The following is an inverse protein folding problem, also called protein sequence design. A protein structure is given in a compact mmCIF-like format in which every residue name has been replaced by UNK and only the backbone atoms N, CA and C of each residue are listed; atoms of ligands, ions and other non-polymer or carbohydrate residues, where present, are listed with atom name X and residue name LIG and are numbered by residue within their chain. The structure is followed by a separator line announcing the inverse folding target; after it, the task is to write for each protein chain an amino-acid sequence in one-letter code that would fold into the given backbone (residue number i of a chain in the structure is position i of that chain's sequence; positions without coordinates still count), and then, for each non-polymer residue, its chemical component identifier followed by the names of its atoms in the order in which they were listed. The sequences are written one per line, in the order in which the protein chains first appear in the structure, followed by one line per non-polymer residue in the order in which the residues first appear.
data_IF_394622551229
#
_entry.id   IF_394622551229
#
_cell.length_a   1.000
_cell.length_b   1.000
_cell.length_c   1.000
_cell.angle_alpha   90.00
_cell.angle_beta   90.00
_cell.angle_gamma   90.00
#
_symmetry.space_group_name_H-M   'P 1'
#
loop_
_entity.id
_entity.type
_entity.pdbx_description
1 polymer ?
#
# COMPACT_ATOMS: atom_id res chain seq x y z
N UNK A 1 -24.10 -2.34 41.10
CA UNK A 1 -24.83 -1.40 39.95
C UNK A 1 -24.12 -0.49 39.05
N UNK A 2 -23.09 0.25 39.94
CA UNK A 2 -22.36 1.50 38.84
C UNK A 2 -21.37 0.72 38.17
N UNK A 3 -20.41 -0.38 38.46
CA UNK A 3 -19.49 -0.72 37.68
C UNK A 3 -19.88 -1.26 36.17
N UNK A 4 -20.79 -1.76 36.16
CA UNK A 4 -21.53 -2.31 35.18
C UNK A 4 -22.05 -1.36 33.99
N UNK A 5 -22.09 -0.24 34.39
CA UNK A 5 -22.86 0.35 33.14
C UNK A 5 -21.37 1.13 32.75
N UNK A 6 -20.62 1.50 33.23
CA UNK A 6 -18.50 1.98 33.08
C UNK A 6 -18.53 1.20 31.95
N UNK A 7 -18.53 -0.26 32.22
CA UNK A 7 -17.63 -1.30 30.91
C UNK A 7 -18.72 -1.01 29.80
N UNK A 8 -19.86 -1.21 29.52
CA UNK A 8 -20.74 -0.69 28.94
C UNK A 8 -20.32 0.31 27.97
N UNK A 9 -20.19 1.38 28.72
CA UNK A 9 -20.07 2.25 28.39
C UNK A 9 -18.55 2.65 27.55
N UNK A 10 -17.69 2.16 27.76
CA UNK A 10 -16.31 1.91 27.28
C UNK A 10 -16.41 1.19 26.13
N UNK A 11 -16.97 -0.27 26.39
CA UNK A 11 -17.37 -1.09 24.70
C UNK A 11 -17.92 -0.66 23.79
N UNK A 12 -18.92 0.25 23.97
CA UNK A 12 -19.49 1.13 23.02
C UNK A 12 -18.81 1.84 22.48
N UNK A 13 -17.77 2.66 23.30
CA UNK A 13 -16.81 3.90 22.89
C UNK A 13 -15.93 3.11 21.42
N UNK A 14 -15.26 1.89 22.31
CA UNK A 14 -13.84 1.09 21.90
C UNK A 14 -14.73 0.94 20.02
N UNK A 15 -15.87 0.06 20.28
CA UNK A 15 -16.72 -0.38 19.07
C UNK A 15 -16.55 0.63 17.83
N UNK A 16 -17.52 2.17 18.77
CA UNK A 16 -17.59 3.28 17.88
C UNK A 16 -16.22 3.61 17.31
N UNK A 17 -15.38 3.83 17.79
CA UNK A 17 -13.64 3.86 17.07
C UNK A 17 -13.29 3.15 16.08
N UNK A 18 -13.49 1.97 16.60
CA UNK A 18 -12.86 0.40 15.67
C UNK A 18 -14.39 0.47 14.03
N UNK A 19 -15.36 1.51 14.29
CA UNK A 19 -15.73 1.74 13.06
C UNK A 19 -15.20 2.74 12.74
N UNK A 20 -15.04 4.05 13.35
CA UNK A 20 -14.51 5.11 12.68
C UNK A 20 -13.03 4.86 11.72
N UNK A 21 -12.35 3.73 11.92
CA UNK A 21 -11.03 3.54 11.45
C UNK A 21 -11.07 3.27 9.82
N UNK A 22 -12.49 2.68 9.74
CA UNK A 22 -12.64 2.08 8.50
C UNK A 22 -13.27 2.88 7.68
N UNK A 23 -13.26 4.27 7.60
CA UNK A 23 -14.30 5.37 6.41
C UNK A 23 -12.73 6.44 6.50
N UNK A 24 -11.88 6.06 6.74
CA UNK A 24 -10.11 7.04 6.03
C UNK A 24 -9.70 6.85 4.55
N UNK A 25 -10.18 5.98 4.13
CA UNK A 25 -9.56 5.23 2.86
C UNK A 25 -10.03 6.29 1.96
N UNK A 26 -9.18 7.00 1.84
CA UNK A 26 -9.40 7.89 0.74
C UNK A 26 -8.42 7.22 -0.13
N UNK A 27 -9.24 7.64 -1.93
CA UNK A 27 -8.95 6.82 -3.20
C UNK A 27 -7.63 6.77 -2.88
N UNK A 28 -6.96 5.33 -3.18
CA UNK A 28 -5.64 5.01 -3.24
C UNK A 28 -5.27 5.43 -4.61
N UNK A 29 -3.98 6.22 -4.52
CA UNK A 29 -3.30 6.54 -5.49
C UNK A 29 -1.98 6.12 -5.47
N UNK A 30 -1.32 5.44 -6.56
CA UNK A 30 0.17 4.84 -6.34
C UNK A 30 1.11 5.57 -6.30
N UNK A 31 1.14 6.91 -6.79
CA UNK A 31 1.75 8.20 -6.84
C UNK A 31 1.80 9.08 -5.96
N UNK A 32 0.91 8.39 -4.26
CA UNK A 32 0.91 9.29 -3.45
C UNK A 32 1.35 8.48 -2.66
N UNK A 33 1.73 7.05 -2.60
CA UNK A 33 2.41 5.98 -1.70
C UNK A 33 4.07 6.02 -1.48
N UNK A 34 3.53 5.80 -0.37
CA UNK A 34 5.68 5.88 -0.37
C UNK A 34 5.83 4.27 -0.34
N UNK A 35 7.71 4.35 -0.09
CA UNK A 35 8.29 3.18 -0.70
C UNK A 35 7.81 1.89 0.03
N UNK A 36 7.68 2.00 1.06
CA UNK A 36 6.92 1.34 2.09
C UNK A 36 5.60 0.28 2.02
N UNK A 37 4.82 1.34 1.29
CA UNK A 37 3.23 1.08 1.19
C UNK A 37 2.64 0.96 -0.28
N UNK A 38 3.79 1.18 -1.30
CA UNK A 38 3.44 0.90 -2.67
C UNK A 38 3.65 -0.51 -3.18
N UNK A 39 4.34 -1.49 -2.83
CA UNK A 39 4.48 -2.77 -3.36
C UNK A 39 3.62 -3.48 -3.32
N UNK A 40 2.61 -4.07 -3.80
CA UNK A 40 1.52 -4.81 -3.28
C UNK A 40 -0.21 -4.52 -3.61
N UNK A 41 0.06 -3.02 -3.45
CA UNK A 41 -1.07 -1.92 -3.30
C UNK A 41 -1.87 -1.92 -4.76
N UNK A 42 -3.30 -1.63 -4.30
CA UNK A 42 -4.20 -1.58 -5.81
C UNK A 42 -4.70 -0.19 -5.83
N UNK A 43 -4.34 0.52 -6.11
CA UNK A 43 -5.20 2.21 -6.68
C UNK A 43 -6.86 1.86 -6.44
N UNK A 44 -7.64 3.12 -6.71
CA UNK A 44 -9.10 3.49 -6.57
C UNK A 44 -9.40 2.86 -8.15
N UNK A 45 -8.69 3.45 -8.85
CA UNK A 45 -8.83 2.89 -10.57
C UNK A 45 -8.78 1.38 -10.50
N UNK A 46 -8.31 0.34 -9.76
CA UNK A 46 -8.11 -1.20 -9.68
C UNK A 46 -6.85 -1.85 -10.53
N UNK A 47 -5.98 -0.50 -10.67
CA UNK A 47 -4.62 -1.04 -11.35
C UNK A 47 -3.93 -1.34 -10.34
N UNK A 48 -2.48 -2.22 -10.27
CA UNK A 48 -1.62 -2.68 -9.19
C UNK A 48 -0.29 -1.10 -9.22
N UNK A 49 -0.04 -1.30 -8.15
CA UNK A 49 1.22 -0.03 -8.03
C UNK A 49 2.27 -1.11 -7.95
N UNK A 50 2.98 0.09 -8.39
CA UNK A 50 4.30 -0.95 -9.20
C UNK A 50 5.51 0.13 -8.10
N UNK A 51 6.30 -0.12 -7.68
CA UNK A 51 7.84 0.40 -6.88
C UNK A 51 9.02 0.00 -7.92
N UNK A 52 9.30 1.56 -8.58
CA UNK A 52 10.59 1.34 -9.32
C UNK A 52 11.67 2.29 -8.79
N UNK A 53 12.46 1.28 -9.25
CA UNK A 53 14.24 2.00 -8.55
C UNK A 53 15.20 2.63 -9.35
N UNK A 54 15.65 3.96 -9.44
CA UNK A 54 16.07 4.94 -10.50
C UNK A 54 17.36 5.48 -9.66
N UNK A 55 18.40 5.45 -10.44
CA UNK A 55 19.43 5.88 -10.09
C UNK A 55 19.70 7.14 -10.45
N UNK A 56 19.84 8.11 -9.45
CA UNK A 56 19.96 9.50 -9.54
C UNK A 56 21.57 9.35 -10.32
N UNK A 57 21.88 10.77 -11.05
CA UNK A 57 23.25 11.23 -11.42
C UNK A 57 24.21 11.41 -10.19
N UNK A 58 23.84 11.53 -9.26
CA UNK A 58 24.59 11.60 -7.63
C UNK A 58 25.05 10.04 -7.20
N UNK A 59 24.49 9.37 -7.46
CA UNK A 59 24.67 7.89 -7.30
C UNK A 59 24.01 7.34 -6.44
N UNK A 60 22.74 7.94 -6.14
CA UNK A 60 21.86 7.82 -5.04
C UNK A 60 20.81 7.07 -5.38
N UNK A 61 20.41 6.41 -4.80
CA UNK A 61 19.06 5.29 -5.16
C UNK A 61 17.93 6.04 -4.55
N UNK A 62 16.95 6.49 -5.80
CA UNK A 62 15.56 6.95 -5.70
C UNK A 62 14.67 5.49 -5.78
N UNK A 63 13.55 5.86 -4.89
CA UNK A 63 12.35 4.83 -5.12
C UNK A 63 11.09 5.85 -5.68
N UNK A 64 10.28 5.52 -6.95
CA UNK A 64 8.97 6.12 -7.00
C UNK A 64 7.94 4.85 -7.23
N UNK A 65 6.76 5.57 -6.41
CA UNK A 65 5.67 4.74 -7.41
C UNK A 65 4.90 4.80 -8.35
N UNK A 66 4.28 3.97 -8.69
CA UNK A 66 3.80 3.86 -10.21
C UNK A 66 2.38 3.06 -10.32
N UNK A 67 1.43 3.44 -11.16
CA UNK A 67 0.30 2.98 -11.19
C UNK A 67 0.63 2.16 -12.38
N UNK A 68 1.00 0.90 -12.05
CA UNK A 68 0.92 -0.28 -13.63
C UNK A 68 -0.45 -0.07 -15.06
N UNK A 69 0.00 -0.81 -15.62
CA UNK A 69 -1.23 -0.71 -17.04
C UNK A 69 -1.58 -2.17 -16.18
N UNK A 70 -1.20 -2.96 -15.11
CA UNK A 70 -2.17 -4.52 -14.47
C UNK A 70 -3.14 -4.08 -14.01
N UNK A 71 -4.62 -4.44 -14.25
CA UNK A 71 -5.72 -4.96 -13.35
C UNK A 71 -5.51 -5.62 -11.97
N UNK A 72 -5.98 -5.30 -10.77
CA UNK A 72 -6.30 -6.56 -10.47
C UNK A 72 -7.74 -7.04 -10.30
N UNK A 73 -7.93 -8.00 -10.47
CA UNK A 73 -9.05 -8.92 -10.70
C UNK A 73 -10.07 -8.40 -9.48
N UNK A 74 -11.17 -7.59 -9.38
CA UNK A 74 -11.98 -7.22 -8.43
C UNK A 74 -11.66 -7.09 -7.54
N UNK A 75 -10.35 -6.47 -6.95
CA UNK A 75 -9.72 -5.89 -5.58
C UNK A 75 -9.58 -4.17 -6.14
N UNK A 76 -9.81 -3.14 -5.39
CA UNK A 76 -9.44 -1.98 -5.42
C UNK A 76 -9.49 -1.05 -4.34
N UNK A 77 -8.87 -0.07 -3.94
CA UNK A 77 -8.42 0.50 -2.58
C UNK A 77 -8.11 -0.35 -1.68
N UNK A 78 -6.77 -1.02 -1.85
CA UNK A 78 -5.94 -2.00 -1.07
C UNK A 78 -4.42 -2.07 -0.70
N UNK A 79 -4.21 -1.84 0.16
CA UNK A 79 -2.52 -1.82 0.73
C UNK A 79 -2.16 -3.33 1.36
N UNK A 80 -1.68 -4.17 1.05
CA UNK A 80 -1.72 -5.71 1.21
C UNK A 80 -1.13 -5.36 2.98
N UNK A 81 -1.10 -6.14 3.80
CA UNK A 81 -0.55 -6.24 4.99
C UNK A 81 0.23 -7.13 5.37
N UNK A 82 1.18 -6.76 6.02
CA UNK A 82 2.42 -7.30 6.52
C UNK A 82 2.57 -8.78 6.66
N UNK A 83 1.61 -8.66 7.37
CA UNK A 83 1.24 -10.48 7.59
C UNK A 83 1.11 -11.23 5.93
N UNK A 84 0.18 -10.70 5.11
CA UNK A 84 0.07 -11.52 4.06
C UNK A 84 1.49 -11.55 3.31
N UNK A 85 1.89 -10.33 3.35
CA UNK A 85 3.42 -10.14 2.91
C UNK A 85 4.63 -11.01 3.14
N UNK A 86 4.21 -11.53 4.98
CA UNK A 86 5.52 -12.20 5.29
C UNK A 86 4.79 -14.09 5.17
N UNK A 87 3.52 -13.90 4.90
CA UNK A 87 2.96 -15.36 4.44
C UNK A 87 3.42 -15.92 3.17
N UNK A 88 3.53 -14.76 2.85
CA UNK A 88 3.97 -15.01 0.91
C UNK A 88 5.12 -15.35 0.65
N UNK A 89 6.02 -14.79 2.05
CA UNK A 89 7.61 -14.81 1.57
C UNK A 89 8.26 -13.61 0.97
N UNK A 90 7.32 -12.96 0.82
CA UNK A 90 7.84 -11.34 0.11
C UNK A 90 8.00 -10.49 0.79
N UNK A 91 8.87 -9.35 -0.19
CA UNK A 91 9.43 -8.15 0.97
C UNK A 91 8.50 -6.91 0.65
N UNK A 92 8.64 -5.97 1.19
CA UNK A 92 8.02 -4.51 0.92
C UNK A 92 9.07 -3.98 -0.45
N UNK A 93 9.81 -4.13 -0.19
CA UNK A 93 11.10 -3.74 -1.74
C UNK A 93 11.05 -4.25 -2.43
N UNK A 94 10.35 -5.08 -3.15
CA UNK A 94 10.07 -5.97 -4.17
C UNK A 94 9.73 -4.75 -4.99
N UNK A 95 10.84 -4.61 -6.49
CA UNK A 95 11.06 -3.57 -7.36
C UNK A 95 9.86 -4.86 -8.54
N UNK A 96 9.65 -3.71 -8.99
CA UNK A 96 8.27 -4.11 -10.32
C UNK A 96 9.46 -4.54 -11.67
N UNK A 97 9.79 -5.01 -12.23
CA UNK A 97 9.81 -4.83 -13.31
C UNK A 97 9.36 -3.84 -14.17
N UNK A 98 9.81 -2.80 -14.86
CA UNK A 98 9.44 -2.16 -15.66
C UNK A 98 10.39 -2.56 -16.74
N UNK A 99 8.86 -3.15 -17.62
CA UNK A 99 9.54 -3.04 -18.98
C UNK A 99 10.52 -2.70 -19.89
N UNK A 100 10.30 -1.29 -20.18
CA UNK A 100 10.76 0.06 -20.16
C UNK A 100 12.73 -0.02 -19.67
N UNK A 101 13.25 -0.77 -18.81
CA UNK A 101 14.37 -0.31 -18.75
C UNK A 101 15.82 -1.05 -18.86
N UNK A 102 15.29 -1.35 -20.80
CA UNK A 102 16.30 -1.74 -21.99
C UNK A 102 17.09 -0.84 -22.54
N UNK A 103 16.93 0.62 -22.02
CA UNK A 103 17.31 1.49 -22.57
C UNK A 103 18.86 2.51 -22.16
N UNK A 104 19.01 1.87 -20.53
CA UNK A 104 19.84 2.29 -19.78
C UNK A 104 21.07 1.72 -19.79
N UNK A 105 21.73 0.51 -20.24
CA UNK A 105 22.84 -0.55 -20.21
C UNK A 105 23.79 -0.07 -21.10
N UNK A 106 23.58 0.56 -22.15
CA UNK A 106 24.56 0.86 -23.72
C UNK A 106 24.65 2.44 -23.95
N UNK A 107 25.14 3.26 -22.93
CA UNK A 107 25.96 4.69 -22.98
C UNK A 107 26.76 4.81 -21.97
#
# INVERSE_FOLDING_TARGET
MASHISLKTLAVLVLAIALCVQGTLGAITCENLDENTCAFAVSSSGKRCVLEKHVKRSGEEAYTCRTSEIEADKIQDLIETDQCIKGCGLDRKTLGISSDSWKDINN
#
